data_IF_476250783672
#
_entry.id   IF_476250783672
#
_cell.length_a   1.000
_cell.length_b   1.000
_cell.length_c   1.000
_cell.angle_alpha   90.00
_cell.angle_beta   90.00
_cell.angle_gamma   90.00
#
_symmetry.space_group_name_H-M   'P 1'
#
loop_
_entity.id
_entity.type
_entity.pdbx_description
1 polymer ?
#
# COMPACT_ATOMS: atom_id res chain seq x y z
N UNK A 1 25.73 3.01 -33.28
CA UNK A 1 24.65 2.24 -32.92
C UNK A 1 23.70 2.39 -33.93
N UNK A 2 22.86 1.10 -34.14
CA UNK A 2 21.24 1.59 -34.36
C UNK A 2 20.82 1.71 -33.42
N UNK A 3 19.64 2.28 -33.41
CA UNK A 3 18.81 2.40 -32.07
C UNK A 3 17.87 1.72 -31.53
N UNK A 4 17.96 0.47 -32.76
CA UNK A 4 17.23 -0.89 -31.66
C UNK A 4 17.94 -1.70 -31.19
N UNK A 5 19.44 -1.53 -31.43
CA UNK A 5 20.13 -2.37 -30.39
C UNK A 5 21.07 -2.18 -29.27
N UNK A 6 20.83 -0.58 -29.22
CA UNK A 6 20.72 0.33 -28.06
C UNK A 6 19.43 0.20 -26.56
N UNK A 7 18.61 -0.22 -27.13
CA UNK A 7 17.09 -0.19 -26.77
C UNK A 7 17.18 -1.55 -26.42
N UNK A 8 17.85 -2.95 -26.99
CA UNK A 8 17.72 -4.17 -26.85
C UNK A 8 19.06 -4.21 -25.46
N UNK A 9 20.33 -3.88 -25.23
CA UNK A 9 21.37 -3.90 -24.70
C UNK A 9 20.71 -3.42 -23.31
N UNK A 10 19.99 -2.11 -23.18
CA UNK A 10 19.49 -1.83 -21.97
C UNK A 10 18.29 -2.94 -21.77
N UNK A 11 17.21 -2.88 -22.51
CA UNK A 11 16.53 -3.89 -21.86
C UNK A 11 17.24 -5.33 -21.02
N UNK A 12 18.07 -5.46 -21.43
CA UNK A 12 18.42 -7.25 -21.49
C UNK A 12 19.54 -6.61 -20.52
N UNK A 13 19.94 -5.66 -19.78
CA UNK A 13 20.40 -5.17 -18.25
C UNK A 13 19.40 -5.03 -17.30
N UNK A 14 17.86 -4.99 -17.33
CA UNK A 14 16.98 -4.43 -16.58
C UNK A 14 16.52 -5.93 -16.38
N UNK A 15 16.90 -5.95 -14.71
CA UNK A 15 15.84 -7.03 -14.21
C UNK A 15 14.56 -7.63 -14.54
N UNK A 16 14.69 -8.71 -14.62
CA UNK A 16 13.00 -9.55 -14.81
C UNK A 16 11.65 -8.70 -13.61
N UNK A 17 10.95 -8.60 -14.28
CA UNK A 17 9.46 -7.95 -13.82
C UNK A 17 9.50 -6.43 -13.36
N UNK A 18 10.82 -5.74 -13.83
CA UNK A 18 11.07 -4.41 -13.88
C UNK A 18 10.35 -3.57 -14.86
N UNK A 19 9.28 -2.80 -14.70
CA UNK A 19 8.58 -2.05 -15.40
C UNK A 19 8.71 -0.77 -15.87
N UNK A 20 8.88 -0.64 -16.94
CA UNK A 20 9.98 0.79 -17.92
C UNK A 20 8.89 1.27 -18.80
N UNK A 21 9.17 2.57 -18.74
CA UNK A 21 8.77 3.48 -20.17
C UNK A 21 9.86 4.02 -21.03
N UNK A 22 9.26 4.59 -22.39
CA UNK A 22 9.82 5.15 -22.91
C UNK A 22 10.46 5.74 -22.48
N UNK A 23 10.55 7.24 -22.00
CA UNK A 23 10.91 7.97 -20.83
C UNK A 23 12.90 7.68 -20.21
N UNK A 24 12.55 6.28 -20.48
CA UNK A 24 13.70 5.36 -19.83
C UNK A 24 15.09 5.32 -20.61
N UNK A 25 14.62 5.54 -22.28
CA UNK A 25 15.73 5.68 -23.23
C UNK A 25 16.01 6.76 -23.72
N UNK A 26 15.12 8.31 -23.02
CA UNK A 26 15.28 9.18 -23.81
C UNK A 26 16.66 9.66 -23.93
N UNK A 27 17.90 9.24 -23.10
CA UNK A 27 19.00 9.65 -22.46
C UNK A 27 19.80 9.11 -23.72
N UNK A 28 19.70 8.12 -24.36
CA UNK A 28 20.13 7.30 -25.08
C UNK A 28 19.91 7.48 -26.24
N UNK A 29 18.51 7.86 -26.74
CA UNK A 29 17.97 8.07 -28.04
C UNK A 29 17.10 9.33 -28.22
N UNK A 30 17.84 9.91 -29.32
CA UNK A 30 16.62 11.47 -29.82
C UNK A 30 15.36 11.36 -30.16
N UNK A 31 14.99 10.02 -30.44
CA UNK A 31 13.07 9.97 -31.32
C UNK A 31 12.40 9.23 -30.31
N UNK A 32 12.12 9.81 -29.49
CA UNK A 32 10.77 9.05 -28.99
C UNK A 32 9.87 8.00 -30.27
N UNK A 33 9.28 8.81 -31.18
CA UNK A 33 8.41 7.72 -31.73
C UNK A 33 9.70 6.30 -32.36
N UNK A 34 10.91 6.39 -32.23
CA UNK A 34 11.91 4.75 -32.81
C UNK A 34 11.63 4.57 -31.53
N UNK A 35 11.81 5.36 -30.21
CA UNK A 35 11.15 3.89 -29.06
C UNK A 35 10.34 3.49 -28.90
N UNK A 36 9.54 4.37 -29.19
CA UNK A 36 7.78 3.76 -28.87
C UNK A 36 7.74 2.60 -29.90
N UNK A 37 8.13 2.80 -31.29
CA UNK A 37 7.84 1.49 -32.28
C UNK A 37 8.88 0.01 -32.14
N UNK A 38 10.25 0.77 -31.87
CA UNK A 38 10.89 -0.49 -31.39
C UNK A 38 10.35 -1.24 -30.19
N UNK A 39 9.47 -0.82 -28.98
CA UNK A 39 9.22 -1.22 -27.88
C UNK A 39 7.90 -1.51 -28.39
N UNK A 40 7.36 -1.60 -28.94
CA UNK A 40 5.51 -2.29 -29.54
C UNK A 40 5.95 -3.25 -30.63
N UNK A 41 7.04 -3.22 -31.15
CA UNK A 41 7.68 -4.37 -32.08
C UNK A 41 8.09 -5.41 -31.20
N UNK A 42 8.91 -5.28 -30.32
CA UNK A 42 9.58 -6.38 -29.00
C UNK A 42 8.58 -6.76 -28.62
N UNK A 43 7.70 -6.27 -27.87
CA UNK A 43 6.63 -6.82 -27.44
C UNK A 43 5.61 -8.23 -28.10
N UNK A 44 5.42 -7.01 -29.83
CA UNK A 44 4.83 -8.57 -30.45
C UNK A 44 5.34 -9.45 -30.61
N UNK A 45 7.09 -9.66 -30.61
CA UNK A 45 7.64 -10.32 -30.93
C UNK A 45 7.93 -11.52 -29.71
N UNK A 46 7.25 -11.34 -28.22
CA UNK A 46 7.05 -11.64 -26.56
C UNK A 46 8.72 -11.44 -26.13
N UNK A 47 9.68 -10.69 -26.74
CA UNK A 47 10.71 -10.24 -25.87
C UNK A 47 10.47 -9.69 -24.67
N UNK A 48 9.29 -8.71 -24.81
CA UNK A 48 8.86 -7.82 -23.48
C UNK A 48 7.23 -8.25 -23.40
N UNK A 49 6.71 -8.22 -22.27
CA UNK A 49 5.15 -7.75 -22.10
C UNK A 49 5.12 -6.19 -21.88
N UNK A 50 3.44 -6.36 -22.84
CA UNK A 50 2.96 -4.65 -22.59
C UNK A 50 1.78 -4.57 -21.20
N UNK A 51 2.54 -4.30 -20.19
CA UNK A 51 1.14 -3.99 -18.97
C UNK A 51 0.54 -3.09 -19.01
N UNK A 52 0.31 -1.65 -19.69
CA UNK A 52 -0.13 -0.57 -19.89
C UNK A 52 0.27 0.03 -21.05
N UNK A 53 -1.00 1.22 -21.54
CA UNK A 53 -0.32 1.97 -22.48
C UNK A 53 1.26 2.74 -22.11
N UNK A 54 2.39 2.66 -22.90
CA UNK A 54 3.45 3.23 -22.75
C UNK A 54 4.11 2.63 -21.68
N UNK A 55 3.72 1.24 -20.94
CA UNK A 55 4.43 0.69 -19.90
C UNK A 55 4.88 -1.23 -20.36
N UNK A 56 6.05 -1.35 -20.09
CA UNK A 56 6.47 -2.44 -20.35
C UNK A 56 7.18 -3.51 -19.14
N UNK A 57 7.23 -4.60 -19.46
CA UNK A 57 8.07 -5.37 -18.71
C UNK A 57 9.02 -6.19 -19.20
N UNK A 58 10.38 -6.69 -18.59
CA UNK A 58 10.76 -8.08 -18.74
C UNK A 58 10.12 -9.61 -17.94
N UNK A 59 9.61 -10.19 -18.74
CA UNK A 59 9.18 -10.86 -18.06
C UNK A 59 9.70 -12.04 -17.71
N UNK A 60 9.57 -13.14 -16.58
CA UNK A 60 10.30 -14.13 -16.10
C UNK A 60 8.96 -15.13 -16.60
N UNK A 61 10.01 -16.06 -17.08
CA UNK A 61 9.29 -17.73 -17.37
C UNK A 61 9.23 -18.42 -15.70
N UNK A 62 8.47 -19.08 -15.50
CA UNK A 62 8.62 -19.99 -14.89
C UNK A 62 7.87 -21.43 -15.39
N UNK A 63 8.05 -22.48 -14.39
CA UNK A 63 7.25 -24.18 -15.16
C UNK A 63 5.79 -23.70 -14.69
N UNK A 64 5.08 -22.48 -14.04
CA UNK A 64 3.45 -22.15 -13.75
C UNK A 64 3.70 -21.19 -14.55
N UNK A 65 3.95 -20.94 -15.70
CA UNK A 65 3.89 -19.40 -16.99
C UNK A 65 4.61 -18.68 -16.32
N UNK A 66 3.92 -17.43 -16.83
CA UNK A 66 4.96 -16.00 -16.83
C UNK A 66 4.37 -15.43 -15.71
N UNK A 67 5.55 -14.75 -15.10
CA UNK A 67 5.11 -13.99 -14.01
C UNK A 67 4.93 -12.89 -13.79
N UNK A 68 4.37 -12.19 -13.37
CA UNK A 68 4.01 -10.70 -13.66
C UNK A 68 4.79 -10.09 -12.36
N UNK A 69 4.93 -8.61 -12.92
CA UNK A 69 6.29 -7.72 -12.10
C UNK A 69 5.45 -7.59 -11.00
N UNK A 70 6.03 -7.47 -9.99
CA UNK A 70 5.87 -6.90 -8.58
C UNK A 70 5.21 -5.72 -8.53
N UNK A 71 3.77 -5.88 -7.31
CA UNK A 71 2.74 -4.71 -7.19
C UNK A 71 3.32 -3.25 -7.30
N UNK A 72 3.89 -3.19 -6.35
CA UNK A 72 5.34 -1.93 -6.21
C UNK A 72 5.80 -1.81 -7.69
N UNK A 73 6.28 -2.45 -8.65
CA UNK A 73 6.74 -1.72 -10.01
C UNK A 73 5.39 -1.80 -10.76
N UNK A 74 4.32 -2.35 -10.51
CA UNK A 74 3.27 -2.35 -11.44
C UNK A 74 2.66 -0.84 -11.02
N UNK A 75 2.89 -0.02 -9.83
CA UNK A 75 2.26 1.35 -9.39
C UNK A 75 3.34 2.06 -9.31
N UNK A 76 4.93 1.78 -9.59
CA UNK A 76 5.69 2.53 -9.16
C UNK A 76 5.90 4.39 -9.47
N UNK A 77 5.16 4.36 -10.70
CA UNK A 77 4.56 6.33 -11.16
C UNK A 77 3.67 6.70 -10.19
N UNK A 78 3.19 6.00 -9.43
CA UNK A 78 2.45 6.35 -8.79
C UNK A 78 2.79 6.39 -7.27
N UNK A 79 3.78 6.43 -6.73
CA UNK A 79 4.35 5.65 -5.44
C UNK A 79 5.49 6.94 -5.34
N UNK A 80 5.96 7.32 -6.80
CA UNK A 80 7.40 8.22 -6.75
C UNK A 80 6.45 9.20 -7.80
N UNK A 81 6.96 10.84 -7.34
CA UNK A 81 7.06 11.42 -8.72
C UNK A 81 7.92 12.47 -8.36
N UNK A 82 8.76 12.20 -9.29
CA UNK A 82 10.50 12.66 -9.22
C UNK A 82 10.91 12.67 -8.23
N UNK A 83 11.37 11.67 -8.14
CA UNK A 83 12.32 10.81 -6.92
C UNK A 83 11.24 11.63 -4.95
N UNK A 84 10.23 12.25 -5.36
CA UNK A 84 9.81 12.65 -4.06
C UNK A 84 8.54 10.92 -3.78
N UNK A 85 8.48 10.72 -2.90
CA UNK A 85 7.20 10.03 -2.19
C UNK A 85 6.27 10.60 -2.04
N UNK A 86 5.39 10.07 -2.58
CA UNK A 86 3.69 10.69 -3.15
C UNK A 86 2.58 9.56 -2.96
N UNK A 87 3.04 8.65 -2.76
CA UNK A 87 1.93 7.47 -2.30
C UNK A 87 2.76 6.46 -1.88
N UNK A 88 1.94 5.51 -1.61
CA UNK A 88 2.18 4.09 -0.47
C UNK A 88 0.97 2.81 -0.80
N UNK A 89 1.56 1.89 -0.86
CA UNK A 89 0.71 0.57 -0.94
C UNK A 89 -0.24 0.46 -0.04
N UNK A 90 -1.58 0.05 0.80
CA UNK A 90 -1.65 0.19 1.50
C UNK A 90 -3.46 -0.65 1.38
N UNK A 91 -4.25 -0.90 2.51
CA UNK A 91 -5.35 -1.16 2.11
C UNK A 91 -5.08 -2.80 1.86
N UNK A 92 -6.47 -3.52 0.85
CA UNK A 92 -6.31 -4.74 0.42
C UNK A 92 -5.11 -5.50 -0.29
N UNK A 93 -4.37 -4.75 -0.14
CA UNK A 93 -3.02 -5.17 -0.99
C UNK A 93 -2.03 -5.80 -0.20
N UNK A 94 -1.66 -4.93 1.26
CA UNK A 94 -1.22 -4.79 2.42
C UNK A 94 -1.51 -5.84 3.64
N UNK A 95 -3.20 -6.18 3.52
CA UNK A 95 -3.77 -6.91 4.39
C UNK A 95 -2.90 -8.27 4.67
N UNK A 96 -2.71 -9.20 3.34
CA UNK A 96 -1.83 -9.96 3.43
C UNK A 96 -0.55 -9.86 3.83
N UNK A 97 -0.01 -9.02 3.83
CA UNK A 97 1.64 -9.04 4.13
C UNK A 97 1.55 -8.21 5.55
N UNK A 98 0.67 -7.61 6.12
CA UNK A 98 0.52 -7.39 7.42
C UNK A 98 -0.23 -9.17 8.22
N UNK A 99 -0.43 -10.12 7.24
CA UNK A 99 -1.05 -11.28 7.97
C UNK A 99 -2.41 -11.07 8.70
N UNK A 100 -3.07 -10.46 8.32
CA UNK A 100 -4.83 -10.05 8.11
C UNK A 100 -5.95 -10.79 7.92
N UNK A 101 -5.24 -11.26 6.61
CA UNK A 101 -5.64 -12.15 5.75
C UNK A 101 -4.79 -13.28 4.99
N UNK A 102 -5.63 -13.94 4.57
CA UNK A 102 -4.70 -15.57 3.69
C UNK A 102 -4.77 -14.61 2.45
N UNK A 103 -5.91 -14.40 1.88
CA UNK A 103 -6.32 -13.37 0.54
C UNK A 103 -5.43 -12.77 -0.52
N UNK A 104 -5.32 -12.48 -1.32
CA UNK A 104 -4.60 -12.12 -2.42
C UNK A 104 -5.63 -11.06 -3.36
N UNK A 105 -5.75 -10.06 -3.15
CA UNK A 105 -6.08 -9.16 -3.69
C UNK A 105 -5.48 -9.00 -5.02
N UNK A 106 -6.50 -8.85 -6.45
CA UNK A 106 -6.31 -8.07 -7.33
C UNK A 106 -6.60 -6.50 -7.89
N UNK A 107 -6.37 -6.22 -6.52
CA UNK A 107 -6.88 -4.68 -6.25
C UNK A 107 -5.53 -4.01 -5.56
N UNK A 108 -4.79 -3.33 -6.22
CA UNK A 108 -4.36 -2.22 -6.25
C UNK A 108 -4.75 -0.94 -4.86
N UNK A 109 -4.09 -0.55 -3.83
CA UNK A 109 -4.83 0.24 -3.11
C UNK A 109 -4.02 1.41 -2.99
N UNK A 110 -3.80 2.25 -2.98
CA UNK A 110 -2.76 3.52 -2.90
C UNK A 110 -3.11 4.72 -2.12
N UNK A 111 -2.36 4.91 -1.23
CA UNK A 111 -2.77 5.95 -0.14
C UNK A 111 -1.99 7.39 -0.69
N UNK A 112 -2.81 8.32 -0.80
CA UNK A 112 -2.38 9.02 -1.27
C UNK A 112 -3.03 10.71 -1.31
N UNK A 113 -2.22 11.81 -0.99
CA UNK A 113 -2.86 12.52 -0.37
C UNK A 113 -3.87 13.82 -1.29
N UNK A 114 -3.48 13.08 -2.59
CA UNK A 114 -4.26 13.74 -3.64
C UNK A 114 -4.87 12.58 -4.48
N UNK A 115 -5.93 12.37 -4.37
CA UNK A 115 -6.74 11.16 -5.02
C UNK A 115 -7.34 11.75 -6.18
N UNK A 116 -7.45 10.60 -6.70
CA UNK A 116 -7.85 10.49 -8.66
C UNK A 116 -8.71 9.27 -8.65
N UNK A 117 -9.54 8.84 -10.04
CA UNK A 117 -10.41 7.87 -10.03
C UNK A 117 -9.86 6.84 -10.61
N UNK A 118 -10.42 5.27 -10.05
CA UNK A 118 -9.50 4.15 -10.24
C UNK A 118 -9.58 3.44 -11.65
N UNK A 119 -7.98 2.95 -11.81
CA UNK A 119 -7.71 2.54 -13.32
C UNK A 119 -7.23 1.76 -13.48
N UNK A 120 -6.95 0.94 -14.41
CA UNK A 120 -6.83 -0.93 -14.90
C UNK A 120 -5.15 -0.77 -15.10
N UNK A 121 -4.65 -1.70 -14.44
CA UNK A 121 -3.19 -2.07 -15.56
C UNK A 121 -3.24 -3.59 -15.14
N UNK A 122 -2.50 -4.06 -16.72
CA UNK A 122 -2.79 -5.77 -16.68
C UNK A 122 -4.35 -6.07 -15.58
N UNK A 123 -4.12 -6.97 -15.19
CA UNK A 123 -5.03 -7.72 -13.98
C UNK A 123 -5.36 -7.16 -13.24
N UNK A 124 -4.18 -5.90 -12.96
CA UNK A 124 -5.30 -5.20 -11.45
C UNK A 124 -5.96 -3.95 -11.42
N UNK A 125 -7.01 -3.94 -10.67
CA UNK A 125 -7.95 -2.96 -10.45
C UNK A 125 -6.65 -1.72 -9.44
N UNK A 126 -6.34 -0.68 -9.82
CA UNK A 126 -5.32 0.12 -8.57
C UNK A 126 -6.70 1.24 -8.40
N UNK A 127 -6.59 1.49 -6.76
CA UNK A 127 -7.94 2.35 -6.59
C UNK A 127 -7.02 3.35 -5.36
N UNK A 128 -7.71 4.20 -4.50
CA UNK A 128 -6.86 5.44 -4.41
C UNK A 128 -7.87 5.75 -2.81
N UNK A 129 -7.01 5.79 -1.60
CA UNK A 129 -7.34 6.10 -0.57
C UNK A 129 -6.42 7.69 0.09
N UNK A 130 -7.61 8.79 0.29
CA UNK A 130 -6.98 9.78 0.57
C UNK A 130 -6.59 9.76 2.12
N UNK A 131 -5.18 10.14 2.48
CA UNK A 131 -4.30 10.46 3.14
C UNK A 131 -3.78 11.86 3.87
N UNK A 132 -4.14 11.86 4.96
CA UNK A 132 -4.37 12.92 5.26
C UNK A 132 -2.77 13.72 5.93
N UNK A 133 -2.26 12.93 6.42
CA UNK A 133 -0.76 12.91 6.61
C UNK A 133 0.21 13.13 5.60
N UNK A 134 1.20 13.48 6.17
CA UNK A 134 2.74 14.17 5.27
C UNK A 134 3.34 12.54 4.55
N UNK A 135 3.37 12.05 4.17
CA UNK A 135 4.00 10.22 3.88
C UNK A 135 5.41 10.96 3.53
N UNK A 136 6.31 9.83 4.31
CA UNK A 136 7.48 9.81 4.11
C UNK A 136 8.06 8.33 4.74
N UNK A 137 9.08 7.91 4.24
CA UNK A 137 9.79 6.60 3.81
C UNK A 137 9.17 6.06 5.46
N UNK A 138 9.75 6.59 6.54
CA UNK A 138 9.81 6.06 7.76
C UNK A 138 8.29 5.75 8.33
N UNK A 139 7.30 6.61 8.22
CA UNK A 139 5.95 6.24 8.52
C UNK A 139 4.79 5.57 7.54
N UNK A 140 4.91 5.33 6.39
CA UNK A 140 4.69 4.24 5.44
C UNK A 140 4.41 2.77 6.45
N UNK A 141 5.00 2.73 7.53
CA UNK A 141 4.31 1.16 7.92
C UNK A 141 3.11 1.88 9.00
N UNK A 142 3.72 2.68 9.51
CA UNK A 142 2.26 3.45 10.54
C UNK A 142 1.38 3.68 10.04
N UNK A 143 1.49 4.33 8.61
CA UNK A 143 -0.10 4.89 7.77
C UNK A 143 -0.34 3.67 7.47
N UNK A 144 0.06 2.03 6.82
CA UNK A 144 -0.53 0.84 6.51
C UNK A 144 -1.27 0.29 7.76
N UNK A 145 -0.74 0.13 9.29
CA UNK A 145 -1.20 -0.31 10.46
C UNK A 145 -2.87 0.77 10.77
N UNK A 146 -2.91 2.19 10.64
CA UNK A 146 -3.82 2.70 10.74
C UNK A 146 -5.17 2.74 9.91
N UNK A 147 -4.39 2.56 8.74
CA UNK A 147 -5.59 2.08 7.51
C UNK A 147 -5.96 0.47 7.72
N UNK A 148 -5.57 -0.19 7.87
CA UNK A 148 -5.91 -1.43 8.71
C UNK A 148 -7.06 -1.53 9.55
N UNK A 149 -6.50 -0.52 10.88
CA UNK A 149 -7.79 -0.27 11.89
C UNK A 149 -8.51 0.70 11.58
N UNK A 150 -8.91 1.39 10.38
CA UNK A 150 -9.38 2.34 9.75
C UNK A 150 -10.65 1.50 8.89
N UNK A 151 -10.51 0.63 8.15
CA UNK A 151 -10.76 -0.37 7.31
C UNK A 151 -10.75 -1.82 8.31
N UNK A 152 -10.85 -1.93 9.13
CA UNK A 152 -10.87 -3.28 10.15
C UNK A 152 -12.03 -4.45 9.39
N UNK A 153 -13.19 -3.52 9.42
CA UNK A 153 -14.57 -4.11 9.18
C UNK A 153 -14.33 -4.45 7.37
N UNK A 154 -13.68 -4.26 6.54
CA UNK A 154 -13.55 -4.20 5.16
C UNK A 154 -12.30 -5.31 4.82
N UNK A 155 -11.70 -5.94 5.90
CA UNK A 155 -10.53 -6.64 5.31
C UNK A 155 -11.20 -7.91 5.34
N UNK A 156 -10.96 -8.79 3.93
CA UNK A 156 -11.95 -10.40 3.71
C UNK A 156 -11.25 -11.48 4.11
N UNK A 157 -11.65 -12.02 4.69
CA UNK A 157 -11.82 -13.56 5.22
C UNK A 157 -11.14 -13.58 6.58
N UNK A 158 -11.89 -12.54 7.27
CA UNK A 158 -11.14 -12.67 8.60
C UNK A 158 -12.50 -11.86 9.60
N UNK A 159 -12.53 -12.14 11.32
CA UNK A 159 -13.31 -11.33 12.05
C UNK A 159 -12.52 -10.18 12.94
N UNK A 160 -13.29 -9.38 12.93
CA UNK A 160 -12.64 -8.66 13.78
C UNK A 160 -11.44 -8.80 14.73
N UNK A 161 -12.30 -10.14 15.58
CA UNK A 161 -11.49 -10.37 17.00
C UNK A 161 -10.06 -10.70 16.34
N UNK A 162 -10.01 -11.32 15.39
CA UNK A 162 -9.08 -12.25 14.63
C UNK A 162 -7.89 -11.24 14.18
N UNK A 163 -8.63 -10.15 13.59
CA UNK A 163 -7.75 -8.99 13.20
C UNK A 163 -7.60 -8.18 14.30
N UNK A 164 -7.96 -8.08 15.46
CA UNK A 164 -7.62 -7.15 16.98
C UNK A 164 -6.15 -7.69 17.50
N UNK A 165 -6.53 -9.44 17.15
CA UNK A 165 -5.37 -9.47 18.07
C UNK A 165 -3.61 -10.00 16.77
N UNK A 166 -4.05 -9.77 15.67
CA UNK A 166 -3.12 -9.82 15.06
C UNK A 166 -2.65 -8.17 14.83
N UNK A 167 -3.27 -7.14 15.23
CA UNK A 167 -2.98 -5.61 15.44
C UNK A 167 -2.07 -5.34 16.63
N UNK A 168 -2.88 -6.26 17.60
CA UNK A 168 -1.75 -6.09 19.11
C UNK A 168 -0.45 -6.62 18.71
N UNK A 169 -0.45 -7.51 18.02
CA UNK A 169 0.74 -8.48 17.83
C UNK A 169 1.71 -7.76 17.26
N UNK A 170 1.25 -6.82 16.16
CA UNK A 170 1.90 -5.84 15.12
C UNK A 170 2.36 -4.63 15.76
N UNK A 171 1.46 -4.10 16.93
CA UNK A 171 1.96 -2.62 17.50
C UNK A 171 3.07 -3.28 18.97
N UNK A 172 2.84 -4.61 19.63
CA UNK A 172 3.91 -5.06 20.29
C UNK A 172 5.51 -4.72 19.85
N UNK A 173 5.03 -5.00 18.77
CA UNK A 173 6.38 -5.01 17.65
C UNK A 173 7.28 -3.98 17.64
N UNK A 174 6.35 -2.61 17.67
CA UNK A 174 6.79 -1.52 17.77
C UNK A 174 7.72 -0.95 18.51
N UNK A 175 8.46 -0.42 18.40
CA UNK A 175 9.53 0.59 19.49
C UNK A 175 8.69 1.55 20.14
N UNK A 176 9.01 2.67 21.21
CA UNK A 176 8.22 3.51 22.14
C UNK A 176 8.17 4.69 20.84
N UNK A 177 9.13 5.38 19.84
CA UNK A 177 9.46 5.85 19.47
C UNK A 177 7.74 6.02 17.91
N UNK A 178 7.90 5.07 17.60
CA UNK A 178 7.03 4.43 16.49
C UNK A 178 5.78 4.35 17.00
N UNK A 179 5.29 3.75 18.37
CA UNK A 179 3.86 4.08 18.94
C UNK A 179 4.26 6.01 19.29
N UNK A 180 4.93 6.61 19.63
CA UNK A 180 4.56 8.43 19.60
C UNK A 180 4.10 8.44 18.36
N UNK A 181 4.69 8.34 17.70
CA UNK A 181 4.74 8.55 16.53
C UNK A 181 2.99 8.10 15.47
N UNK A 182 2.93 6.87 15.60
CA UNK A 182 1.41 5.84 15.10
C UNK A 182 0.28 7.44 16.32
N UNK A 183 0.43 7.16 17.20
CA UNK A 183 -0.49 8.07 17.66
C UNK A 183 -0.76 9.55 17.18
N UNK A 184 0.48 10.57 16.86
CA UNK A 184 0.35 11.53 16.34
C UNK A 184 -0.50 11.52 15.16
N UNK A 185 0.20 10.76 14.05
CA UNK A 185 -0.48 10.63 12.86
C UNK A 185 -1.91 10.20 13.07
N UNK A 186 -2.14 9.44 14.19
CA UNK A 186 -3.95 8.75 14.31
C UNK A 186 -5.11 9.66 14.45
N UNK A 187 -4.27 11.49 15.15
CA UNK A 187 -4.83 12.44 14.44
C UNK A 187 -5.74 13.03 13.79
N UNK A 188 -4.70 12.53 12.13
CA UNK A 188 -6.10 13.15 11.04
C UNK A 188 -6.41 11.75 10.94
N UNK A 189 -7.07 10.76 11.37
CA UNK A 189 -8.04 10.18 10.59
C UNK A 189 -9.01 10.01 11.62
N UNK A 190 -10.23 9.22 11.24
CA UNK A 190 -11.39 9.15 11.95
C UNK A 190 -11.73 9.37 13.56
N UNK A 191 -12.49 9.56 14.35
CA UNK A 191 -12.74 8.99 15.51
C UNK A 191 -12.75 7.47 16.27
N UNK A 192 -13.18 7.17 15.13
CA UNK A 192 -13.73 5.48 15.70
C UNK A 192 -11.85 4.67 15.08
N UNK A 193 -11.05 5.41 14.29
CA UNK A 193 -10.19 4.69 14.25
C UNK A 193 -8.93 5.09 15.56
N UNK A 194 -8.81 6.35 15.97
CA UNK A 194 -9.17 6.83 17.37
C UNK A 194 -8.90 5.73 18.13
N UNK A 195 -10.55 5.58 18.70
CA UNK A 195 -10.63 5.06 19.42
C UNK A 195 -10.14 3.58 19.25
N UNK A 196 -10.18 2.89 18.63
CA UNK A 196 -9.86 1.58 18.56
C UNK A 196 -8.44 1.52 18.51
N UNK A 197 -7.62 2.34 17.57
CA UNK A 197 -6.52 2.15 18.46
C UNK A 197 -5.95 2.33 19.62
N UNK A 198 -6.46 3.62 20.53
CA UNK A 198 -6.41 3.61 21.65
C UNK A 198 -6.14 2.25 22.32
N UNK A 199 -8.13 1.37 22.28
CA UNK A 199 -8.28 0.26 22.95
C UNK A 199 -6.78 -0.72 22.46
N UNK A 200 -7.14 -0.88 21.30
CA UNK A 200 -5.41 -1.42 21.06
C UNK A 200 -4.03 -1.58 22.19
N UNK A 201 -3.74 -0.14 22.47
CA UNK A 201 -2.72 0.49 23.09
C UNK A 201 -2.91 0.16 24.53
N UNK A 202 -4.16 0.87 24.83
CA UNK A 202 -4.51 0.13 26.27
C UNK A 202 -4.41 -1.76 26.79
N UNK A 203 -4.46 -2.05 25.98
CA UNK A 203 -4.32 -3.37 25.77
C UNK A 203 -2.74 -3.72 26.42
N UNK A 204 -2.02 -3.29 25.64
CA UNK A 204 -0.43 -3.88 25.53
C UNK A 204 0.58 -3.18 26.22
N UNK A 205 -0.61 -2.44 27.50
CA UNK A 205 0.16 -1.35 28.23
C UNK A 205 1.21 -0.29 27.65
N UNK A 206 -0.05 0.38 26.57
CA UNK A 206 0.80 2.33 26.59
C UNK A 206 -0.49 2.74 26.68
N UNK A 207 -0.89 2.83 27.80
CA UNK A 207 -2.04 3.96 28.38
C UNK A 207 -1.87 4.90 28.44
N UNK A 208 -0.81 5.66 28.73
CA UNK A 208 -0.19 7.10 29.29
C UNK A 208 0.38 7.41 27.62
N UNK A 209 -0.06 6.76 26.64
CA UNK A 209 0.23 7.20 25.51
C UNK A 209 -1.18 7.62 24.80
N UNK A 210 -2.02 7.12 25.27
CA UNK A 210 -3.06 7.42 24.53
C UNK A 210 -4.43 8.32 25.38
N UNK A 211 -3.38 9.20 25.96
CA UNK A 211 -4.30 10.22 26.58
C UNK A 211 -5.01 11.45 25.71
N UNK A 212 -4.24 11.60 24.56
CA UNK A 212 -4.50 12.70 23.10
C UNK A 212 -5.34 12.20 22.72
N UNK A 213 -5.31 10.40 21.82
CA UNK A 213 -6.51 10.08 21.72
C UNK A 213 -7.77 9.99 22.27
N UNK A 214 -7.98 9.71 23.75
CA UNK A 214 -8.89 9.79 24.20
C UNK A 214 -9.97 11.08 24.13
N UNK A 215 -9.20 12.26 24.72
CA UNK A 215 -9.48 13.72 24.47
C UNK A 215 -10.10 13.94 23.42
N UNK A 216 -10.19 13.65 22.20
CA UNK A 216 -9.86 14.14 21.44
C UNK A 216 -10.99 13.47 20.23
N UNK A 217 -11.86 12.47 21.29
CA UNK A 217 -12.90 11.63 20.95
C UNK A 217 -14.08 12.20 21.57
N UNK A 218 -15.63 12.23 21.08
CA UNK A 218 -16.82 12.75 22.21
C UNK A 218 -17.08 11.51 22.94
N UNK A 219 -17.50 11.88 23.94
CA UNK A 219 -18.12 10.77 25.13
C UNK A 219 -18.98 9.82 24.62
N UNK A 220 -20.10 10.51 24.03
CA UNK A 220 -21.53 10.33 23.68
C UNK A 220 -21.44 9.41 22.66
N UNK A 221 -20.33 9.30 21.33
CA UNK A 221 -20.16 8.52 20.95
C UNK A 221 -19.97 7.35 20.50
N UNK A 222 -20.41 5.84 20.51
CA UNK A 222 -20.54 4.24 20.23
C UNK A 222 -20.00 3.96 18.92
N UNK A 223 -19.46 3.31 19.25
CA UNK A 223 -18.32 2.99 17.81
C UNK A 223 -18.41 1.48 17.47
N UNK A 224 -19.23 0.80 16.73
CA UNK A 224 -19.58 -0.70 16.61
C UNK A 224 -19.01 -1.64 15.93
N UNK A 225 -17.70 -2.29 16.86
CA UNK A 225 -17.08 -3.53 16.41
C UNK A 225 -17.27 -4.39 17.17
N UNK A 226 -18.12 -5.33 16.38
CA UNK A 226 -18.58 -6.87 16.64
C UNK A 226 -17.63 -7.36 17.21
N UNK A 227 -17.80 -7.76 18.50
CA UNK A 227 -16.69 -8.97 18.86
C UNK A 227 -15.59 -8.33 19.55
N UNK A 228 -15.42 -7.07 19.01
CA UNK A 228 -13.92 -6.55 19.64
C UNK A 228 -13.92 -6.57 21.39
N UNK A 229 -15.28 -6.02 21.46
CA UNK A 229 -15.31 -6.24 23.22
C UNK A 229 -14.91 -7.56 24.08
N UNK A 230 -14.67 -9.07 22.77
CA UNK A 230 -14.29 -9.89 23.29
C UNK A 230 -12.76 -10.15 23.23
N UNK A 231 -11.86 -9.28 22.83
CA UNK A 231 -10.82 -9.42 22.82
C UNK A 231 -9.82 -7.90 23.69
N UNK A 232 -10.48 -6.88 23.61
CA UNK A 232 -9.93 -5.83 24.31
C UNK A 232 -11.20 -5.13 25.74
N UNK A 233 -10.68 -5.95 26.51
CA UNK A 233 -10.93 -5.46 28.07
C UNK A 233 -11.18 -3.73 28.05
N UNK A 234 -10.21 -2.52 27.37
CA UNK A 234 -10.68 -1.62 27.65
C UNK A 234 -11.89 -1.09 26.54
N UNK A 235 -12.60 -1.40 25.77
CA UNK A 235 -13.90 -1.70 24.63
C UNK A 235 -14.64 -0.41 25.52
N UNK A 236 -15.08 -0.60 26.71
CA UNK A 236 -15.68 0.09 27.30
C UNK A 236 -15.31 1.81 27.37
N UNK A 237 -14.07 1.92 28.04
CA UNK A 237 -13.58 2.99 27.92
C UNK A 237 -13.39 3.68 26.67
N UNK A 238 -13.56 2.90 25.93
CA UNK A 238 -13.19 3.10 24.44
C UNK A 238 -14.66 3.47 23.22
N UNK A 239 -15.52 3.43 24.05
CA UNK A 239 -16.86 3.42 23.48
C UNK A 239 -17.27 2.61 22.29
N UNK A 240 -16.34 1.64 22.71
CA UNK A 240 -16.18 0.12 21.21
C UNK A 240 -17.61 -0.70 22.07
N UNK A 241 -18.35 -0.95 20.86
CA UNK A 241 -19.56 -2.32 21.45
C UNK A 241 -19.67 -3.51 20.44
#
# INVERSE_FOLDING_TARGET
MKTSEIINNKIDRLPKGYVFTYNDFLDDVTSSQAVIKALNRMAASGKIVKLAKGKFYKQEKTLFGELEPNQQQIVKDLLETNGKIDGYITGLSCYNKLGLTTQVSNVIQIGKNIVRASLKRGNYLISFVKQRNVITKDNIYLLQILDSIRYIKKIPDTSIEKSCVRLKSILRDLNKSDIDNIVRLAMKYPPSTRALLGALLSEIGYEEKTVKLKDSLNSVTIYKYKGAAKILTSSAQWNIK
#
